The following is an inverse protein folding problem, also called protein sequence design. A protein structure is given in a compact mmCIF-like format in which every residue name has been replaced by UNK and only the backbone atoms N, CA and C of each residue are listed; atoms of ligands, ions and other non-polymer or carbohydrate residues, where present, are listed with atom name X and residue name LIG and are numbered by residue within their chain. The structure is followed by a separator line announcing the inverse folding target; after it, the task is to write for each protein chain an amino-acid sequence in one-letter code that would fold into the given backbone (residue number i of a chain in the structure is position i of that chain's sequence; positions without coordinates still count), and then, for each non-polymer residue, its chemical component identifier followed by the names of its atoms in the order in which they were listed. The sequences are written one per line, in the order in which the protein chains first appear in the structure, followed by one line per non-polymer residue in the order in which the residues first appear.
data_IF_756359792935
#
_entry.id   IF_756359792935
#
_cell.length_a   1.000
_cell.length_b   1.000
_cell.length_c   1.000
_cell.angle_alpha   90.00
_cell.angle_beta   90.00
_cell.angle_gamma   90.00
#
_symmetry.space_group_name_H-M   'P 1'
#
loop_
_entity.id
_entity.type
_entity.pdbx_description
1 polymer ?
#
# COMPACT_ATOMS: atom_id res chain seq x y z
N UNK A 1 6.74 19.19 -23.81
CA UNK A 1 7.42 18.93 -22.43
C UNK A 1 7.64 17.14 -22.44
N UNK A 2 8.96 16.89 -22.47
CA UNK A 2 9.45 15.37 -22.17
C UNK A 2 8.83 15.02 -20.34
N UNK A 3 7.87 13.70 -21.13
CA UNK A 3 7.38 13.34 -19.50
C UNK A 3 8.75 13.21 -18.37
N UNK A 4 8.81 13.21 -16.88
CA UNK A 4 10.28 13.21 -16.48
C UNK A 4 10.06 11.46 -16.15
N UNK A 5 11.03 11.25 -16.17
CA UNK A 5 11.51 9.63 -16.19
C UNK A 5 11.01 9.13 -14.71
N UNK A 6 10.19 7.99 -14.60
CA UNK A 6 10.15 7.67 -13.33
C UNK A 6 11.56 7.15 -12.13
N UNK A 7 10.74 7.75 -11.12
CA UNK A 7 12.35 6.98 -9.90
C UNK A 7 12.75 5.62 -10.23
N UNK A 8 11.89 4.66 -10.50
CA UNK A 8 12.23 3.12 -10.55
C UNK A 8 11.54 2.86 -11.89
N UNK A 9 12.00 1.55 -12.35
CA UNK A 9 11.87 0.82 -13.85
C UNK A 9 10.49 -0.13 -12.88
N UNK A 10 9.81 -0.28 -13.61
CA UNK A 10 8.75 -1.21 -13.59
C UNK A 10 8.96 -2.54 -12.87
N UNK A 11 10.65 -3.12 -13.16
CA UNK A 11 10.76 -4.36 -12.83
C UNK A 11 11.26 -3.97 -10.82
N UNK A 12 11.84 -3.05 -10.94
CA UNK A 12 12.00 -2.85 -9.51
C UNK A 12 11.16 -2.42 -8.73
N UNK A 13 9.56 -1.83 -9.01
CA UNK A 13 8.50 -1.54 -8.24
C UNK A 13 8.06 -2.93 -7.90
N UNK A 14 7.93 -4.11 -9.10
CA UNK A 14 7.50 -5.34 -9.25
C UNK A 14 8.40 -6.02 -7.82
N UNK A 15 9.49 -5.79 -7.74
CA UNK A 15 10.26 -6.63 -7.10
C UNK A 15 10.26 -5.95 -5.15
N UNK A 16 10.45 -4.45 -5.75
CA UNK A 16 9.91 -4.27 -3.91
C UNK A 16 8.11 -4.64 -3.56
N UNK A 17 7.12 -4.82 -4.79
CA UNK A 17 6.16 -4.84 -4.16
C UNK A 17 6.08 -6.51 -3.46
N UNK A 18 6.36 -7.59 -3.89
CA UNK A 18 6.91 -9.00 -3.72
C UNK A 18 7.42 -8.94 -2.44
N UNK A 19 8.89 -8.44 -2.03
CA UNK A 19 9.55 -8.11 -1.01
C UNK A 19 8.66 -7.35 0.34
N UNK A 20 7.73 -6.47 -0.17
CA UNK A 20 6.72 -6.36 1.29
C UNK A 20 5.97 -7.22 1.38
N UNK A 21 4.78 -7.68 0.00
CA UNK A 21 4.28 -9.00 0.90
C UNK A 21 5.11 -9.97 0.81
N UNK A 22 6.33 -10.06 0.66
CA UNK A 22 7.19 -11.02 1.47
C UNK A 22 7.47 -11.20 2.93
N UNK A 23 7.29 -9.81 3.01
CA UNK A 23 8.08 -9.75 4.77
C UNK A 23 6.78 -8.86 5.72
N UNK A 24 5.97 -7.98 5.16
CA UNK A 24 4.80 -7.81 5.44
C UNK A 24 3.74 -7.88 5.81
N UNK A 25 2.56 -7.89 6.85
CA UNK A 25 1.38 -8.12 6.47
C UNK A 25 0.24 -7.36 7.06
N UNK A 26 -1.01 -7.40 6.36
CA UNK A 26 -2.02 -6.33 7.05
C UNK A 26 -2.25 -5.15 6.46
N UNK A 27 -2.70 -3.99 7.54
CA UNK A 27 -2.54 -3.04 7.14
C UNK A 27 -0.90 -2.13 6.72
N UNK A 28 0.07 -2.52 7.34
CA UNK A 28 1.05 -2.37 7.41
C UNK A 28 2.19 -2.64 5.65
N UNK A 29 1.75 -3.99 5.58
CA UNK A 29 1.84 -4.25 3.96
C UNK A 29 1.27 -3.16 2.77
N UNK A 30 -0.38 -3.23 3.34
CA UNK A 30 -0.81 -2.02 2.68
C UNK A 30 -0.22 -0.65 2.71
N UNK A 31 0.22 0.00 3.41
CA UNK A 31 0.66 1.19 4.07
C UNK A 31 1.70 1.50 3.63
N UNK A 32 2.54 0.49 2.95
CA UNK A 32 3.80 -0.06 2.41
C UNK A 32 3.74 -0.12 0.77
N UNK A 33 3.06 -0.49 0.28
CA UNK A 33 2.18 -0.57 -0.97
C UNK A 33 1.57 0.66 -1.83
N UNK A 34 0.92 1.43 -0.72
CA UNK A 34 0.83 3.10 -1.04
C UNK A 34 1.94 3.38 -1.50
N UNK A 35 2.43 3.89 -0.09
CA UNK A 35 4.45 4.88 -0.16
C UNK A 35 4.76 4.69 -1.11
N UNK A 36 5.31 3.22 -1.65
CA UNK A 36 5.71 2.80 -2.90
C UNK A 36 4.86 3.40 -4.49
N UNK A 37 4.01 3.28 -4.35
CA UNK A 37 2.94 3.87 -5.54
C UNK A 37 3.27 5.31 -5.29
N UNK A 38 2.79 5.95 -4.34
CA UNK A 38 2.73 7.32 -4.35
C UNK A 38 4.54 7.69 -4.73
N UNK A 39 5.85 7.24 -4.21
CA UNK A 39 6.87 7.56 -4.76
C UNK A 39 7.14 7.39 -6.53
N UNK A 40 6.88 6.21 -6.92
CA UNK A 40 6.08 6.66 -8.70
C UNK A 40 6.09 7.45 -8.76
N UNK A 41 4.29 8.02 -8.37
CA UNK A 41 3.57 9.40 -8.93
C UNK A 41 4.58 10.52 -8.66
N UNK A 42 4.99 10.61 -7.71
CA UNK A 42 6.18 12.14 -7.72
C UNK A 42 6.85 11.67 -8.77
N UNK A 43 7.54 10.53 -9.04
CA UNK A 43 8.18 10.47 -9.59
C UNK A 43 7.91 11.07 -11.67
N UNK A 44 7.14 10.94 -11.55
CA UNK A 44 6.17 11.00 -12.76
C UNK A 44 5.63 12.61 -12.70
N UNK A 45 5.93 13.26 -12.01
CA UNK A 45 5.43 14.80 -11.70
C UNK A 45 4.18 14.85 -11.08
N UNK A 46 3.70 14.09 -10.55
CA UNK A 46 1.92 14.22 -9.39
C UNK A 46 1.97 14.80 -8.29
N UNK A 47 4.04 15.29 -7.43
CA UNK A 47 4.33 15.92 -6.76
C UNK A 47 3.05 16.43 -5.96
N UNK A 48 2.60 17.47 -6.06
CA UNK A 48 1.93 18.38 -5.67
C UNK A 48 0.45 17.65 -5.34
N UNK A 49 -0.16 16.79 -6.46
CA UNK A 49 -1.04 15.73 -6.00
C UNK A 49 -1.17 14.98 -5.22
N UNK A 50 -0.23 14.37 -5.23
CA UNK A 50 0.14 13.40 -4.10
C UNK A 50 -0.06 13.84 -2.26
N UNK A 51 0.76 15.01 -2.26
CA UNK A 51 0.51 16.19 -0.97
C UNK A 51 -0.68 16.87 -0.81
N UNK A 52 -1.59 16.77 -1.79
CA UNK A 52 -3.58 17.23 -1.61
C UNK A 52 -3.82 16.23 -0.99
N UNK A 53 -4.03 14.76 -1.96
CA UNK A 53 -4.45 13.30 -1.51
C UNK A 53 -3.92 12.84 -0.45
N UNK A 54 -2.90 12.92 0.49
CA UNK A 54 -2.24 12.61 1.73
C UNK A 54 -2.70 13.58 2.71
N UNK A 55 -3.00 15.02 2.18
CA UNK A 55 -3.78 15.73 3.11
C UNK A 55 -5.56 15.26 3.46
N UNK A 56 -6.06 14.93 2.45
CA UNK A 56 -7.29 14.07 2.14
C UNK A 56 -8.11 12.98 3.18
N UNK A 57 -6.60 12.36 2.54
CA UNK A 57 -7.03 10.90 3.23
C UNK A 57 -6.01 10.47 4.33
N UNK A 58 -5.21 11.40 4.54
CA UNK A 58 -4.35 10.81 6.02
C UNK A 58 -4.56 10.34 7.14
N UNK A 59 -5.95 10.86 7.64
CA UNK A 59 -6.72 10.44 8.50
C UNK A 59 -7.38 9.13 8.28
N UNK A 60 -7.65 8.40 6.98
CA UNK A 60 -7.54 7.09 7.26
C UNK A 60 -6.34 5.90 8.06
N UNK A 61 -5.14 6.62 7.80
CA UNK A 61 -4.07 6.07 8.30
C UNK A 61 -3.88 6.16 9.63
N UNK A 62 -4.60 7.15 10.53
CA UNK A 62 -4.70 7.31 11.96
C UNK A 62 -5.92 6.20 12.35
N UNK A 63 -5.09 5.55 12.86
CA UNK A 63 -5.67 4.13 13.91
C UNK A 63 -7.38 4.52 14.80
N UNK A 64 -7.69 5.88 14.39
CA UNK A 64 -8.70 6.00 15.67
C UNK A 64 -10.07 6.71 14.64
N UNK A 65 -9.94 6.60 12.94
CA UNK A 65 -10.70 7.15 12.17
C UNK A 65 -12.04 6.49 12.01
N UNK A 66 -13.27 6.85 11.71
CA UNK A 66 -14.59 6.39 11.46
C UNK A 66 -14.66 6.44 9.86
N UNK A 67 -14.31 5.00 9.43
CA UNK A 67 -14.72 4.33 8.22
C UNK A 67 -13.72 4.47 6.85
N UNK A 68 -13.33 4.04 6.63
CA UNK A 68 -13.09 2.63 6.90
C UNK A 68 -12.04 2.49 7.83
N UNK A 69 -12.24 2.43 9.01
CA UNK A 69 -11.60 1.86 10.11
C UNK A 69 -12.11 1.96 11.79
N UNK A 70 -12.31 0.69 12.60
CA UNK A 70 -11.80 0.43 13.82
C UNK A 70 -10.96 -0.66 13.78
N UNK A 71 -9.62 -0.86 13.71
CA UNK A 71 -8.90 -2.01 13.68
C UNK A 71 -8.06 -2.11 12.76
N UNK A 72 -7.69 -3.33 12.45
CA UNK A 72 -6.59 -3.21 11.45
C UNK A 72 -7.38 -3.73 10.32
N UNK A 73 -7.19 -3.36 9.31
CA UNK A 73 -8.17 -3.23 7.98
C UNK A 73 -9.24 -4.21 7.90
N UNK A 74 -10.00 -3.97 7.99
CA UNK A 74 -11.19 -5.36 7.84
C UNK A 74 -11.17 -6.76 7.15
N UNK A 75 -10.90 -6.29 5.43
CA UNK A 75 -11.08 -6.82 4.25
C UNK A 75 -9.36 -7.53 3.93
N UNK A 76 -8.71 -6.47 5.22
CA UNK A 76 -7.26 -7.04 4.83
C UNK A 76 -6.99 -7.90 5.47
N UNK A 77 -7.85 -7.94 6.77
CA UNK A 77 -7.36 -8.94 7.85
C UNK A 77 -8.08 -10.51 7.61
N UNK A 78 -9.50 -10.06 6.93
CA UNK A 78 -10.15 -11.01 6.50
C UNK A 78 -9.65 -11.85 5.72
N UNK A 79 -9.16 -11.52 4.65
CA UNK A 79 -8.27 -11.93 3.81
C UNK A 79 -6.99 -12.24 3.79
N UNK A 80 -6.31 -12.38 5.19
CA UNK A 80 -5.32 -12.71 5.67
C UNK A 80 -5.64 -14.23 6.95
N UNK A 81 -6.94 -14.08 7.15
CA UNK A 81 -7.21 -15.21 8.12
C UNK A 81 -7.78 -15.99 7.26
N UNK A 82 -8.29 -15.78 5.86
CA UNK A 82 -8.70 -16.63 4.89
C UNK A 82 -8.14 -17.74 3.93
N UNK A 83 -6.27 -16.69 3.80
CA UNK A 83 -5.28 -17.53 3.18
C UNK A 83 -4.33 -18.44 4.66
N UNK A 84 -4.49 -17.61 5.90
CA UNK A 84 -4.19 -18.97 6.81
C UNK A 84 -4.77 -19.67 7.08
N UNK A 85 -6.44 -20.07 6.43
CA UNK A 85 -6.83 -21.15 6.73
C UNK A 85 -6.63 -22.32 5.65
N UNK A 86 -6.94 -21.73 4.95
CA UNK A 86 -6.74 -22.51 3.51
C UNK A 86 -5.23 -22.92 3.28
N UNK A 87 -3.66 -22.87 4.01
CA UNK A 87 -2.92 -23.20 4.20
C UNK A 87 -2.64 -24.09 5.03
N UNK A 88 -3.26 -23.97 6.37
CA UNK A 88 -3.29 -25.13 7.04
C UNK A 88 -4.52 -26.36 6.95
N UNK A 89 -5.28 -26.07 5.85
CA UNK A 89 -6.10 -26.96 5.54
C UNK A 89 -4.82 -28.02 4.92
N UNK A 90 -4.52 -27.35 4.00
CA UNK A 90 -3.68 -27.84 2.44
C UNK A 90 -2.58 -28.69 3.19
N UNK A 91 -1.84 -28.55 4.51
CA UNK A 91 -0.67 -29.13 5.43
C UNK A 91 -0.90 -30.58 5.79
#
# INVERSE_FOLDING_TARGET
MTKPAPLMTAQEFADRAREIVATMRGHAAHRAIDLLTNDVLRGLGYGEGIEIFEAQVGHWHEADAVYPHIGPCPDCERAHREDEGERRAAA
#
